data_IF_623998996258
#
_entry.id   IF_623998996258
#
_cell.length_a   1.000
_cell.length_b   1.000
_cell.length_c   1.000
_cell.angle_alpha   90.00
_cell.angle_beta   90.00
_cell.angle_gamma   90.00
#
_symmetry.space_group_name_H-M   'P 1'
#
loop_
_entity.id
_entity.type
_entity.pdbx_description
1 polymer ?
#
# COMPACT_ATOMS: atom_id res chain seq x y z
N UNK A 1 -16.75 24.93 19.95
CA UNK A 1 -16.30 23.96 19.21
C UNK A 1 -15.51 24.70 17.95
N UNK A 2 -16.36 25.15 17.22
CA UNK A 2 -15.71 26.21 15.55
C UNK A 2 -14.70 26.22 15.49
N UNK A 3 -14.55 27.15 16.84
CA UNK A 3 -13.36 28.57 16.58
C UNK A 3 -12.20 27.72 16.61
N UNK A 4 -12.07 26.59 18.09
CA UNK A 4 -11.04 25.59 18.57
C UNK A 4 -10.24 25.01 17.02
N UNK A 5 -11.27 24.57 16.26
CA UNK A 5 -10.85 23.58 15.32
C UNK A 5 -10.20 24.57 14.67
N UNK A 6 -10.77 25.74 13.61
CA UNK A 6 -9.91 26.15 13.17
C UNK A 6 -8.45 26.79 13.73
N UNK A 7 -8.52 27.25 14.78
CA UNK A 7 -7.13 27.28 15.24
C UNK A 7 -6.31 26.35 15.51
N UNK A 8 -6.62 24.80 15.62
CA UNK A 8 -6.18 23.69 15.73
C UNK A 8 -5.04 23.80 14.30
N UNK A 9 -6.80 23.63 13.34
CA UNK A 9 -6.24 23.28 11.91
C UNK A 9 -4.93 24.23 10.89
N UNK A 10 -5.15 25.60 11.52
CA UNK A 10 -4.53 26.50 11.18
C UNK A 10 -2.82 26.70 11.19
N UNK A 11 -2.50 25.77 12.96
CA UNK A 11 -1.61 25.96 13.38
C UNK A 11 -0.83 24.76 12.56
N UNK A 12 -1.67 23.24 12.67
CA UNK A 12 -1.10 22.39 11.66
C UNK A 12 -1.11 22.41 10.54
N UNK A 13 -1.55 23.32 9.34
CA UNK A 13 -1.45 23.71 8.13
C UNK A 13 0.19 24.71 8.29
N UNK A 14 0.02 25.74 8.95
CA UNK A 14 1.49 26.60 8.98
C UNK A 14 2.64 25.75 9.44
N UNK A 15 2.82 24.67 10.55
CA UNK A 15 3.42 23.96 10.86
C UNK A 15 3.91 22.98 9.59
N UNK A 16 3.56 22.20 9.18
CA UNK A 16 3.42 21.41 8.32
C UNK A 16 3.73 22.62 6.78
N UNK A 17 3.54 23.13 6.42
CA UNK A 17 4.15 23.82 5.82
C UNK A 17 5.63 24.13 5.70
N UNK A 18 5.84 24.46 7.27
CA UNK A 18 6.88 25.01 7.42
C UNK A 18 7.79 23.38 7.45
N UNK A 19 7.25 22.55 7.57
CA UNK A 19 8.25 21.22 7.59
C UNK A 19 8.69 20.59 6.04
N UNK A 20 7.40 20.98 5.20
CA UNK A 20 8.68 20.59 3.83
C UNK A 20 9.49 21.28 3.61
N UNK A 21 9.71 22.39 3.69
CA UNK A 21 10.74 23.22 3.40
C UNK A 21 12.15 22.57 3.79
N UNK A 22 12.22 21.78 4.93
CA UNK A 22 13.14 21.35 5.28
C UNK A 22 13.68 19.61 5.57
N UNK A 23 12.49 18.78 4.79
CA UNK A 23 12.46 17.54 4.54
C UNK A 23 13.09 16.92 3.93
N UNK A 24 14.40 16.53 4.12
CA UNK A 24 15.29 15.70 3.35
C UNK A 24 15.55 14.31 3.95
N UNK A 25 15.01 13.95 5.03
CA UNK A 25 15.42 13.03 5.83
C UNK A 25 14.86 11.18 5.47
N UNK A 26 13.91 11.16 4.74
CA UNK A 26 13.05 10.09 4.35
C UNK A 26 12.66 10.52 2.80
N UNK A 27 12.54 9.17 2.00
CA UNK A 27 12.59 9.41 1.03
C UNK A 27 11.03 9.16 0.52
N UNK A 28 10.10 10.62 0.42
CA UNK A 28 8.66 10.52 0.26
C UNK A 28 8.65 12.21 -0.56
N UNK A 29 7.88 12.03 -1.81
CA UNK A 29 7.27 12.72 -2.36
C UNK A 29 6.60 13.91 -1.39
N UNK A 30 6.90 14.83 -1.53
CA UNK A 30 5.87 15.78 -0.64
C UNK A 30 5.56 17.35 -1.82
N UNK A 31 5.65 16.92 -2.77
CA UNK A 31 5.20 18.16 -3.80
C UNK A 31 4.04 17.41 -4.57
N UNK A 32 2.81 18.12 -4.61
CA UNK A 32 1.62 17.81 -4.65
C UNK A 32 0.44 18.37 -5.27
N UNK A 33 0.91 18.87 -6.11
CA UNK A 33 0.14 20.08 -6.89
C UNK A 33 -1.47 19.55 -8.07
N UNK A 34 -1.67 18.06 -8.13
CA UNK A 34 -2.28 17.58 -8.43
C UNK A 34 -3.51 17.37 -7.70
N UNK A 35 -3.53 17.24 -6.38
CA UNK A 35 -4.57 16.53 -5.48
C UNK A 35 -5.61 17.77 -5.81
N UNK A 36 -5.74 18.86 -6.02
CA UNK A 36 -6.81 19.64 -6.47
C UNK A 36 -7.77 19.34 -7.09
N UNK A 37 -7.65 18.61 -8.49
CA UNK A 37 -8.30 17.91 -9.15
C UNK A 37 -8.94 16.65 -8.57
N UNK A 38 -8.51 16.07 -7.58
CA UNK A 38 -9.20 14.62 -6.72
C UNK A 38 -10.09 15.32 -5.62
N UNK A 39 -9.46 16.92 -5.06
CA UNK A 39 -10.32 17.08 -3.74
C UNK A 39 -12.20 16.54 -3.88
N UNK A 40 -12.63 16.70 -4.84
CA UNK A 40 -14.15 16.81 -4.88
C UNK A 40 -14.56 15.25 -4.37
N UNK A 41 -13.58 14.10 -4.81
CA UNK A 41 -13.64 13.06 -4.63
C UNK A 41 -13.78 12.66 -3.03
N UNK A 42 -13.01 13.63 -1.82
CA UNK A 42 -12.83 12.82 -0.72
C UNK A 42 -14.80 13.38 -0.34
N UNK A 43 -15.77 13.74 -0.47
CA UNK A 43 -16.84 14.01 -0.12
C UNK A 43 -17.96 12.35 -0.48
N UNK A 44 -16.68 11.09 -0.87
CA UNK A 44 -17.11 9.92 -1.08
C UNK A 44 -16.81 9.18 -0.10
N UNK A 45 -17.30 8.21 0.51
CA UNK A 45 -16.87 6.81 0.75
C UNK A 45 -16.56 5.93 -0.37
N UNK A 46 -15.81 6.21 -0.84
CA UNK A 46 -15.25 5.19 -2.04
C UNK A 46 -14.56 3.95 -0.94
N UNK A 47 -14.42 2.50 -1.28
CA UNK A 47 -14.30 1.18 -1.44
C UNK A 47 -13.90 0.26 -1.79
N UNK A 48 -12.52 -0.17 -2.41
CA UNK A 48 -12.38 -1.07 -3.75
C UNK A 48 -12.57 -2.63 -2.48
N UNK A 49 -13.21 -3.06 -2.09
CA UNK A 49 -13.56 -3.85 -1.61
C UNK A 49 -13.47 -4.98 -2.10
N UNK A 50 -12.36 -6.20 -2.16
CA UNK A 50 -12.32 -7.10 -3.14
C UNK A 50 -11.54 -7.15 -4.06
N UNK A 51 -11.57 -8.02 -5.17
CA UNK A 51 -10.37 -8.26 -6.35
C UNK A 51 -10.98 -7.37 -7.21
N UNK A 52 -9.89 -6.81 -7.30
CA UNK A 52 -10.36 -5.18 -8.48
C UNK A 52 -10.54 -5.99 -9.93
N UNK A 53 -10.33 -6.79 -10.59
CA UNK A 53 -10.90 -7.63 -11.94
C UNK A 53 -11.87 -7.99 -11.82
N UNK A 54 -12.41 -7.87 -10.09
CA UNK A 54 -14.16 -8.85 -10.08
C UNK A 54 -15.08 -7.79 -10.08
N UNK A 55 -16.29 -7.78 -10.52
CA UNK A 55 -17.26 -6.99 -10.74
C UNK A 55 -17.68 -7.56 -8.95
N UNK A 56 -17.81 -5.88 -8.63
CA UNK A 56 -18.23 -5.30 -6.87
C UNK A 56 -19.64 -5.55 -6.26
N UNK A 57 -20.24 -5.98 -5.42
CA UNK A 57 -21.38 -5.75 -5.24
C UNK A 57 -22.02 -4.40 -4.55
N UNK A 58 -21.48 -3.51 -4.48
CA UNK A 58 -21.67 -2.11 -3.85
C UNK A 58 -21.14 -0.94 -5.01
N UNK A 59 -21.87 0.07 -5.19
CA UNK A 59 -21.57 0.51 -6.53
C UNK A 59 -20.32 2.06 -6.09
N UNK A 60 -19.58 1.99 -4.80
CA UNK A 60 -19.23 3.00 -4.14
C UNK A 60 -18.05 3.08 -4.21
N UNK A 61 -17.11 2.83 -5.47
CA UNK A 61 -15.85 2.44 -5.41
C UNK A 61 -15.25 2.97 -6.73
N UNK A 62 -13.99 2.86 -7.07
CA UNK A 62 -13.20 3.03 -7.47
C UNK A 62 -12.10 2.31 -8.28
N UNK A 63 -12.25 1.09 -8.65
CA UNK A 63 -11.96 -0.21 -9.32
C UNK A 63 -11.19 0.09 -10.47
N UNK A 64 -12.09 0.92 -11.60
CA UNK A 64 -11.47 0.64 -12.69
C UNK A 64 -10.27 1.56 -12.79
N UNK A 65 -10.57 3.00 -11.57
CA UNK A 65 -9.13 3.78 -11.86
C UNK A 65 -7.72 2.88 -11.32
N UNK A 66 -8.28 2.37 -10.05
CA UNK A 66 -7.00 0.71 -9.42
C UNK A 66 -6.18 0.19 -11.13
N UNK A 67 -7.10 -0.19 -11.71
CA UNK A 67 -6.89 -1.28 -12.99
C UNK A 67 -6.58 -0.67 -14.05
N UNK A 68 -6.76 0.63 -14.05
CA UNK A 68 -5.75 1.93 -15.14
C UNK A 68 -4.23 2.02 -14.07
N UNK A 69 -4.15 1.96 -13.13
CA UNK A 69 -3.04 1.74 -12.51
C UNK A 69 -2.27 1.03 -12.80
N UNK A 70 -2.93 0.05 -12.30
CA UNK A 70 -1.82 -1.51 -12.70
C UNK A 70 -1.84 -1.98 -13.86
N UNK A 71 -1.97 -1.49 -14.99
CA UNK A 71 -2.01 -1.21 -16.49
C UNK A 71 -1.25 -0.94 -16.31
N UNK A 72 -1.24 0.50 -16.31
CA UNK A 72 0.23 1.51 -16.29
C UNK A 72 1.82 0.60 -15.80
N UNK A 73 1.97 0.26 -14.39
CA UNK A 73 2.57 -0.37 -14.01
C UNK A 73 3.09 -1.89 -14.79
N UNK A 74 2.47 -2.69 -15.20
CA UNK A 74 2.19 -3.49 -16.43
C UNK A 74 3.38 -3.58 -17.35
N UNK A 75 2.48 -2.18 -18.18
CA UNK A 75 3.14 -1.61 -19.20
C UNK A 75 4.82 -1.23 -19.18
N UNK A 76 5.06 -0.75 -17.98
CA UNK A 76 6.08 0.10 -17.45
C UNK A 76 7.19 -1.09 -17.06
N UNK A 77 6.74 -2.26 -16.80
CA UNK A 77 8.00 -3.58 -16.80
C UNK A 77 7.14 -4.57 -17.59
N UNK A 78 7.12 -4.35 -18.38
CA UNK A 78 6.50 -5.05 -20.01
C UNK A 78 5.93 -6.10 -19.48
N UNK A 79 5.15 -6.40 -18.87
CA UNK A 79 3.99 -7.74 -18.51
C UNK A 79 2.86 -7.67 -19.27
N UNK A 80 2.82 -8.51 -20.11
CA UNK A 80 1.52 -8.50 -21.02
C UNK A 80 0.25 -8.84 -19.99
N UNK A 81 -0.72 -8.07 -20.84
CA UNK A 81 -2.09 -7.52 -20.13
C UNK A 81 -2.76 -8.74 -19.42
N UNK A 82 -2.88 -9.78 -19.94
CA UNK A 82 -3.16 -11.62 -19.23
C UNK A 82 -2.41 -11.72 -18.58
N UNK A 83 -1.22 -11.32 -18.05
CA UNK A 83 -0.04 -12.08 -17.30
C UNK A 83 0.05 -11.73 -16.23
N UNK A 84 -0.39 -10.77 -15.35
CA UNK A 84 -0.30 -10.10 -14.20
C UNK A 84 -1.86 -10.33 -13.31
N UNK A 85 -1.39 -10.33 -12.16
CA UNK A 85 -2.94 -9.80 -10.86
C UNK A 85 -1.84 -8.94 -9.93
N UNK A 86 -2.63 -8.11 -9.19
CA UNK A 86 -2.33 -7.10 -8.36
C UNK A 86 -3.34 -6.39 -7.95
N UNK A 87 -3.26 -5.27 -6.79
CA UNK A 87 -3.96 -4.22 -6.23
C UNK A 87 -3.52 -3.30 -5.55
N UNK A 88 -3.71 -2.37 -5.72
CA UNK A 88 -3.17 -1.14 -4.83
C UNK A 88 -3.29 -0.98 -3.65
N UNK A 89 -1.64 -1.06 -2.92
CA UNK A 89 -1.59 -1.24 -1.58
C UNK A 89 -1.44 0.35 -0.83
N UNK A 90 -1.49 -0.07 0.54
CA UNK A 90 -1.54 1.19 1.09
C UNK A 90 0.20 1.48 1.61
N UNK A 91 0.55 0.42 1.27
CA UNK A 91 2.81 1.21 1.27
C UNK A 91 3.04 0.06 1.18
N UNK A 92 4.67 0.39 0.97
CA UNK A 92 5.82 -0.99 0.47
C UNK A 92 5.23 -1.88 1.15
N UNK A 93 5.00 -1.72 3.02
CA UNK A 93 5.04 -3.08 3.85
C UNK A 93 3.89 -3.81 3.45
N UNK A 94 2.88 -3.31 2.97
CA UNK A 94 1.34 -4.26 2.57
C UNK A 94 1.61 -4.98 1.80
N UNK A 95 2.66 -4.61 0.54
CA UNK A 95 2.98 -5.01 -0.55
C UNK A 95 3.89 -6.31 -0.47
N UNK A 96 5.07 -5.96 0.33
CA UNK A 96 5.90 -6.92 0.40
C UNK A 96 5.30 -8.11 1.40
N UNK A 97 4.62 -8.10 2.40
CA UNK A 97 3.72 -9.01 3.23
C UNK A 97 3.05 -9.87 2.23
N UNK A 98 2.26 -9.03 1.93
CA UNK A 98 1.35 -9.54 0.50
C UNK A 98 2.22 -10.66 -0.37
N UNK A 99 3.17 -9.94 -1.13
CA UNK A 99 4.57 -11.24 -1.66
C UNK A 99 4.91 -12.33 -0.95
N UNK A 100 5.35 -12.08 0.40
CA UNK A 100 5.63 -13.10 1.06
C UNK A 100 5.05 -14.32 1.43
N UNK A 101 3.62 -13.73 1.69
CA UNK A 101 2.74 -14.60 1.51
C UNK A 101 2.23 -15.30 0.80
N UNK A 102 2.24 -14.90 -0.86
CA UNK A 102 1.91 -15.45 -1.79
C UNK A 102 3.09 -16.68 -2.44
N UNK A 103 4.53 -16.59 -1.93
CA UNK A 103 5.68 -17.00 -2.10
C UNK A 103 5.42 -18.25 -1.00
N UNK A 104 5.27 -18.24 0.21
CA UNK A 104 4.79 -19.09 1.21
C UNK A 104 3.45 -20.27 0.82
N UNK A 105 2.66 -20.14 0.41
CA UNK A 105 1.22 -20.93 -0.31
C UNK A 105 1.28 -21.15 -1.35
N UNK A 106 2.53 -20.64 -2.35
CA UNK A 106 2.98 -21.26 -3.55
C UNK A 106 4.22 -22.24 -3.53
N UNK A 107 5.15 -21.76 -2.25
CA UNK A 107 6.08 -22.71 -2.29
C UNK A 107 6.06 -23.21 -1.14
N UNK A 108 5.70 -24.39 -0.50
CA UNK A 108 5.46 -24.50 1.27
C UNK A 108 6.97 -25.04 1.53
N UNK A 109 8.09 -25.17 0.79
CA UNK A 109 9.10 -25.86 1.46
C UNK A 109 10.35 -24.63 0.75
N UNK A 110 9.91 -23.69 0.17
CA UNK A 110 10.77 -22.29 -0.33
C UNK A 110 11.31 -22.11 0.69
N UNK A 111 12.72 -21.62 0.45
CA UNK A 111 13.55 -21.14 1.27
C UNK A 111 13.60 -19.30 1.09
N UNK A 112 13.50 -18.38 2.42
CA UNK A 112 13.41 -17.03 2.11
C UNK A 112 14.85 -16.45 2.10
N UNK A 113 14.96 -15.73 1.38
CA UNK A 113 16.28 -14.77 0.90
C UNK A 113 16.32 -13.46 1.53
N UNK A 114 16.51 -12.94 1.61
CA UNK A 114 16.59 -11.34 1.93
C UNK A 114 18.38 -10.67 2.40
N UNK A 115 18.68 -9.02 2.09
CA UNK A 115 19.23 -8.40 2.37
C UNK A 115 19.41 -7.88 3.78
N UNK A 116 20.81 -8.54 4.61
CA UNK A 116 20.32 -7.96 5.95
C UNK A 116 20.26 -6.35 5.92
N UNK A 117 20.07 -5.41 5.31
CA UNK A 117 19.88 -4.17 5.07
C UNK A 117 18.06 -4.14 4.64
N UNK A 118 17.70 -5.18 4.09
CA UNK A 118 16.13 -4.95 3.92
C UNK A 118 15.16 -4.74 4.99
N UNK A 119 14.29 -3.89 4.58
CA UNK A 119 13.54 -2.91 5.98
C UNK A 119 13.27 -3.66 6.98
N UNK A 120 12.86 -3.00 8.23
CA UNK A 120 12.67 -3.54 9.30
C UNK A 120 11.37 -4.02 9.26
N UNK A 121 10.07 -3.30 8.75
CA UNK A 121 8.97 -4.17 8.72
C UNK A 121 8.94 -5.29 8.22
N UNK A 122 9.79 -5.80 7.49
CA UNK A 122 10.01 -7.18 7.09
C UNK A 122 10.51 -7.99 7.44
N UNK A 123 11.56 -7.95 7.79
CA UNK A 123 12.26 -8.09 9.33
C UNK A 123 11.72 -9.10 10.44
N UNK A 124 10.40 -8.14 11.44
CA UNK A 124 9.61 -8.65 12.30
C UNK A 124 8.79 -9.67 12.10
N UNK A 125 8.13 -9.21 10.78
CA UNK A 125 7.20 -10.44 10.17
C UNK A 125 7.61 -11.85 9.88
N UNK A 126 8.95 -11.81 9.20
CA UNK A 126 9.61 -12.77 9.09
C UNK A 126 10.14 -13.80 10.01
N UNK A 127 10.54 -12.93 11.46
CA UNK A 127 10.03 -13.83 12.55
C UNK A 127 8.83 -14.27 13.14
N UNK A 128 7.69 -13.56 12.58
CA UNK A 128 6.31 -13.97 13.02
C UNK A 128 6.24 -15.29 12.19
N UNK A 129 6.38 -14.97 10.50
CA UNK A 129 6.28 -16.46 9.96
C UNK A 129 6.90 -17.87 10.25
N UNK A 130 8.43 -17.11 10.80
CA UNK A 130 9.02 -18.67 11.07
C UNK A 130 8.73 -19.25 12.21
N UNK A 131 8.47 -18.69 13.06
CA UNK A 131 7.40 -19.15 14.43
C UNK A 131 6.25 -19.54 13.85
N UNK A 132 5.59 -19.56 13.08
CA UNK A 132 4.28 -19.77 12.70
C UNK A 132 4.22 -21.01 11.74
N UNK A 133 5.35 -21.27 10.81
CA UNK A 133 6.25 -22.60 9.95
C UNK A 133 6.49 -23.61 11.18
N UNK A 134 7.02 -23.29 11.99
CA UNK A 134 7.62 -24.23 13.19
C UNK A 134 6.10 -25.11 13.98
N UNK A 135 5.27 -24.32 13.84
CA UNK A 135 4.41 -24.58 14.90
C UNK A 135 3.16 -25.82 14.22
N UNK A 136 3.53 -25.26 12.21
CA UNK A 136 2.39 -26.17 11.73
C UNK A 136 3.57 -27.37 11.70
N UNK A 137 4.79 -26.89 11.18
CA UNK A 137 5.20 -28.59 11.51
C UNK A 137 5.66 -29.15 12.65
N UNK A 138 4.91 -29.44 13.80
CA UNK A 138 5.08 -29.95 14.99
C UNK A 138 3.58 -31.11 15.05
N UNK A 139 2.63 -30.64 14.10
CA UNK A 139 1.51 -31.13 14.15
C UNK A 139 0.59 -31.71 13.22
N UNK A 140 2.50 -32.39 11.96
CA UNK A 140 2.32 -33.32 11.56
C UNK A 140 2.95 -34.47 11.74
#
# INVERSE_FOLDING_TARGET
MMVLLGHYLGQLFGHTTQRVNYHLGYPVNICYDHYATLAPLLQFHLNNCGDPFLQNTVDFHSKDFEVAVLDWFAQLWEIEKDQYWGYVTNGGTEGNLHGILLGRELLPGGEYYMHQKTLTTQFSKLQECTEWIQKQSTHQ
#
